data_IF_636617968757
#
_entry.id   IF_636617968757
#
_cell.length_a   1.000
_cell.length_b   1.000
_cell.length_c   1.000
_cell.angle_alpha   90.00
_cell.angle_beta   90.00
_cell.angle_gamma   90.00
#
_symmetry.space_group_name_H-M   'P 1'
#
loop_
_entity.id
_entity.type
_entity.pdbx_description
1 polymer ?
#
# COMPACT_ATOMS: atom_id res chain seq x y z
N UNK A 1 -38.73 6.28 -12.73
CA UNK A 1 -37.22 5.83 -12.57
C UNK A 1 -36.47 6.71 -13.19
N UNK A 2 -35.19 7.57 -12.32
CA UNK A 2 -34.08 8.80 -12.82
C UNK A 2 -33.22 7.14 -12.82
N UNK A 3 -33.36 7.03 -14.28
CA UNK A 3 -31.59 6.73 -14.82
C UNK A 3 -30.54 7.61 -14.72
N UNK A 4 -29.58 7.91 -13.57
CA UNK A 4 -29.17 8.65 -13.78
C UNK A 4 -27.49 7.58 -14.52
N UNK A 5 -27.28 8.04 -15.75
CA UNK A 5 -25.37 7.44 -16.47
C UNK A 5 -24.52 7.58 -14.99
N UNK A 6 -23.88 6.08 -15.44
CA UNK A 6 -22.59 6.16 -14.32
C UNK A 6 -22.01 7.20 -14.38
N UNK A 7 -21.60 7.74 -13.90
CA UNK A 7 -20.75 9.14 -13.68
C UNK A 7 -19.11 8.26 -13.92
N UNK A 8 -18.36 8.84 -15.58
CA UNK A 8 -17.30 8.27 -15.63
C UNK A 8 -16.22 8.66 -14.09
N UNK A 9 -15.67 7.86 -13.74
CA UNK A 9 -14.80 8.52 -13.30
C UNK A 9 -13.99 9.71 -13.07
N UNK A 10 -14.23 10.62 -12.35
CA UNK A 10 -13.39 11.90 -12.67
C UNK A 10 -11.89 12.19 -11.75
N UNK A 11 -10.93 12.48 -12.79
CA UNK A 11 -9.48 12.70 -12.30
C UNK A 11 -9.33 13.79 -11.51
N UNK A 12 -8.46 14.36 -10.58
CA UNK A 12 -7.84 15.30 -9.87
C UNK A 12 -6.56 15.47 -10.00
N UNK A 13 -5.61 16.62 -10.18
CA UNK A 13 -4.52 16.73 -9.60
C UNK A 13 -3.93 17.84 -8.15
N UNK A 14 -3.73 17.02 -7.67
CA UNK A 14 -3.45 18.37 -6.46
C UNK A 14 -2.52 19.44 -7.00
N UNK A 15 -2.18 20.52 -6.28
CA UNK A 15 -1.15 21.46 -6.15
C UNK A 15 0.36 20.74 -5.80
N UNK A 16 1.56 20.94 -6.29
CA UNK A 16 2.89 20.90 -6.57
C UNK A 16 3.05 20.69 -4.28
N UNK A 17 3.54 19.78 -3.91
CA UNK A 17 3.89 19.82 -2.52
C UNK A 17 5.53 19.29 -2.47
N UNK A 18 6.42 19.67 -1.88
CA UNK A 18 7.59 18.89 -1.15
C UNK A 18 7.33 17.63 -1.11
N UNK A 19 8.11 16.83 -1.88
CA UNK A 19 8.14 15.26 -2.33
C UNK A 19 8.62 14.82 -0.98
N UNK A 20 8.01 13.42 -0.25
CA UNK A 20 8.36 13.10 1.18
C UNK A 20 9.20 11.92 1.00
N UNK A 21 9.87 11.56 -0.31
CA UNK A 21 10.58 10.86 -0.56
C UNK A 21 12.07 11.16 -0.93
N UNK A 22 11.65 12.00 -1.61
CA UNK A 22 13.03 12.43 -1.94
C UNK A 22 13.50 13.84 -2.22
N UNK A 23 14.62 14.07 -1.20
CA UNK A 23 14.79 15.65 -1.26
C UNK A 23 15.11 16.81 -2.64
N UNK A 24 14.63 17.58 -2.25
CA UNK A 24 14.37 19.07 -3.59
C UNK A 24 13.99 18.55 -4.56
N UNK A 25 12.54 17.77 -4.53
CA UNK A 25 11.68 17.52 -5.72
C UNK A 25 10.18 17.57 -5.03
N UNK A 26 9.52 18.25 -5.89
CA UNK A 26 7.96 18.29 -5.54
C UNK A 26 7.42 16.92 -6.38
N UNK A 27 6.08 16.84 -5.66
CA UNK A 27 5.13 16.11 -5.64
C UNK A 27 3.84 16.51 -5.97
N UNK A 28 3.04 15.49 -7.03
CA UNK A 28 1.55 15.64 -7.06
C UNK A 28 0.95 14.46 -7.34
N UNK A 29 -0.27 14.75 -6.92
CA UNK A 29 -0.84 12.64 -7.13
C UNK A 29 -2.08 13.19 -8.12
N UNK A 30 -2.25 12.18 -9.35
CA UNK A 30 -2.97 12.11 -10.07
C UNK A 30 -4.75 11.57 -8.94
N UNK A 31 -5.74 11.63 -8.99
CA UNK A 31 -6.55 10.84 -7.78
C UNK A 31 -8.09 10.77 -8.37
N UNK A 32 -8.86 10.07 -7.97
CA UNK A 32 -10.19 9.53 -8.39
C UNK A 32 -10.58 9.49 -6.64
N UNK A 33 -11.97 9.80 -6.89
CA UNK A 33 -12.95 9.29 -5.71
C UNK A 33 -13.38 7.84 -6.20
N UNK A 34 -13.19 6.93 -5.30
CA UNK A 34 -14.23 5.37 -5.02
C UNK A 34 -15.33 5.67 -4.61
N UNK A 35 -16.70 5.64 -5.14
CA UNK A 35 -17.65 5.79 -4.43
C UNK A 35 -18.75 4.88 -5.48
N UNK A 36 -19.81 4.22 -4.76
CA UNK A 36 -21.01 3.76 -5.25
C UNK A 36 -20.88 1.90 -5.73
N UNK A 37 -21.59 1.45 -6.52
CA UNK A 37 -21.28 0.03 -6.06
C UNK A 37 -20.67 -0.19 -7.58
N UNK A 38 -19.54 0.49 -7.76
CA UNK A 38 -18.67 0.02 -8.90
C UNK A 38 -17.38 0.30 -8.09
N UNK A 39 -16.99 0.93 -7.28
CA UNK A 39 -16.08 1.26 -6.74
C UNK A 39 -14.90 -0.05 -6.25
N UNK A 40 -15.09 -1.58 -6.35
CA UNK A 40 -14.65 -2.62 -5.96
C UNK A 40 -13.65 -2.90 -7.16
N UNK A 41 -14.55 -3.07 -8.82
CA UNK A 41 -14.37 -2.98 -10.05
C UNK A 41 -12.95 -1.74 -10.44
N UNK A 42 -13.57 -0.37 -10.13
CA UNK A 42 -12.63 0.31 -10.24
C UNK A 42 -11.35 0.69 -9.12
N UNK A 43 -11.56 -0.15 -7.93
CA UNK A 43 -10.23 -0.09 -7.42
C UNK A 43 -9.42 -1.00 -7.80
N UNK A 44 -9.95 -2.76 -8.19
CA UNK A 44 -9.25 -3.42 -9.12
C UNK A 44 -8.54 -3.44 -10.10
N UNK A 45 -9.51 -2.33 -11.60
CA UNK A 45 -8.43 -1.61 -12.40
C UNK A 45 -7.67 -1.28 -12.46
N UNK A 46 -7.80 -0.13 -11.46
CA UNK A 46 -6.98 1.11 -11.10
C UNK A 46 -5.78 0.58 -10.28
N UNK A 47 -5.42 -0.39 -9.69
CA UNK A 47 -4.44 -1.04 -9.31
C UNK A 47 -3.82 -1.38 -9.69
N UNK A 48 -3.97 -2.60 -10.88
CA UNK A 48 -3.24 -2.89 -11.88
C UNK A 48 -2.84 -1.70 -12.93
N UNK A 49 -3.14 -0.75 -12.46
CA UNK A 49 -2.44 0.35 -13.77
C UNK A 49 -2.13 1.43 -12.80
N UNK A 50 -1.17 0.71 -11.47
CA UNK A 50 -0.26 1.47 -10.54
C UNK A 50 -0.77 2.38 -9.60
N UNK A 51 -2.38 2.50 -9.43
CA UNK A 51 -2.65 3.46 -8.44
C UNK A 51 -2.66 2.90 -7.37
N UNK A 52 -2.95 3.40 -5.91
CA UNK A 52 -2.96 3.03 -4.39
C UNK A 52 -4.03 3.91 -4.19
N UNK A 53 -4.67 2.89 -3.23
CA UNK A 53 -5.86 3.88 -2.30
C UNK A 53 -5.35 4.62 -0.92
N UNK A 54 -6.22 5.14 -0.88
CA UNK A 54 -6.19 5.98 0.69
C UNK A 54 -7.44 6.67 0.97
N UNK A 55 -8.45 5.71 2.22
CA UNK A 55 -9.75 5.80 2.32
C UNK A 55 -10.92 5.85 1.24
N UNK A 56 -11.68 6.71 0.55
CA UNK A 56 -12.12 6.94 -0.76
C UNK A 56 -11.75 7.23 -1.40
N UNK A 57 -10.17 7.40 -1.41
CA UNK A 57 -9.45 8.06 -3.06
C UNK A 57 -8.76 6.82 -3.34
N UNK A 58 -8.24 7.11 -4.65
CA UNK A 58 -7.35 6.22 -5.55
C UNK A 58 -6.35 7.28 -5.67
N UNK A 59 -4.76 6.95 -5.83
CA UNK A 59 -4.11 7.91 -6.28
C UNK A 59 -3.06 7.12 -6.46
N UNK A 60 -2.46 8.30 -7.69
CA UNK A 60 -0.93 7.76 -8.53
C UNK A 60 -0.09 9.29 -8.40
N UNK A 61 1.09 9.04 -7.79
CA UNK A 61 1.97 10.23 -8.75
C UNK A 61 2.22 10.52 -9.90
N UNK A 62 1.66 12.21 -10.21
CA UNK A 62 1.99 12.80 -11.29
C UNK A 62 2.83 13.96 -11.18
N UNK A 63 3.85 13.52 -10.86
CA UNK A 63 4.72 14.98 -10.93
C UNK A 63 5.06 15.15 -12.30
N UNK A 64 5.21 16.92 -12.26
CA UNK A 64 5.95 17.17 -13.71
C UNK A 64 7.17 16.88 -14.13
N UNK A 65 8.61 16.39 -13.11
CA UNK A 65 9.58 16.42 -13.40
C UNK A 65 10.25 14.88 -13.02
N UNK A 66 9.17 14.21 -12.57
CA UNK A 66 10.08 13.08 -12.08
C UNK A 66 8.77 11.52 -12.16
N UNK A 67 9.40 10.67 -12.31
CA UNK A 67 8.78 9.46 -12.75
C UNK A 67 9.23 7.92 -11.74
N UNK A 68 10.15 8.83 -10.58
CA UNK A 68 10.55 7.77 -9.59
C UNK A 68 9.55 6.75 -8.73
N UNK A 69 8.54 6.84 -8.59
CA UNK A 69 7.77 5.98 -7.73
C UNK A 69 6.68 5.26 -8.49
N UNK A 70 7.40 4.29 -8.24
CA UNK A 70 6.78 2.98 -8.85
C UNK A 70 6.19 1.82 -8.16
N UNK A 71 5.24 1.73 -8.73
CA UNK A 71 3.94 0.62 -7.80
C UNK A 71 4.56 -0.39 -8.07
N UNK A 72 4.54 -1.16 -7.05
CA UNK A 72 5.70 -2.50 -6.21
C UNK A 72 4.68 -3.13 -6.28
N UNK A 73 4.59 -5.02 -6.82
CA UNK A 73 4.20 -6.15 -6.02
C UNK A 73 4.91 -7.17 -6.31
N UNK A 74 5.14 -8.48 -4.94
CA UNK A 74 5.29 -9.88 -5.75
C UNK A 74 4.69 -10.56 -5.90
N UNK A 75 5.13 -11.27 -6.79
CA UNK A 75 5.13 -12.56 -7.47
C UNK A 75 4.64 -13.67 -6.32
N UNK A 76 3.32 -14.24 -5.97
CA UNK A 76 3.72 -15.21 -4.48
C UNK A 76 4.17 -16.39 -5.06
N UNK A 77 3.98 -16.99 -6.16
CA UNK A 77 4.49 -17.89 -6.46
C UNK A 77 5.71 -18.69 -6.77
N UNK A 78 6.13 -16.94 -7.32
CA UNK A 78 7.95 -17.03 -7.46
C UNK A 78 8.68 -16.73 -6.36
N UNK A 79 8.41 -16.35 -5.03
CA UNK A 79 8.35 -15.41 -4.05
C UNK A 79 9.34 -16.22 -3.21
N UNK A 80 10.69 -16.48 -3.57
CA UNK A 80 11.73 -16.93 -2.16
C UNK A 80 12.31 -16.31 -1.02
N UNK A 81 11.92 -16.39 0.07
CA UNK A 81 12.35 -15.26 1.64
C UNK A 81 14.37 -15.95 1.67
N UNK A 82 14.60 -14.66 1.02
CA UNK A 82 16.21 -14.28 1.64
C UNK A 82 16.82 -15.00 2.76
N UNK A 83 18.23 -15.16 3.21
CA UNK A 83 18.41 -16.06 4.47
C UNK A 83 17.64 -15.29 5.68
N UNK A 84 18.07 -13.69 5.41
CA UNK A 84 17.73 -12.65 6.34
C UNK A 84 16.13 -12.47 6.54
N UNK A 85 15.47 -12.36 5.70
CA UNK A 85 13.82 -12.79 5.77
C UNK A 85 13.36 -13.67 6.33
N UNK A 86 14.18 -15.26 6.03
CA UNK A 86 13.62 -16.66 7.02
C UNK A 86 14.54 -16.19 8.14
N UNK A 87 15.35 -15.37 9.11
CA UNK A 87 15.57 -15.43 10.08
C UNK A 87 14.57 -14.28 10.79
N UNK A 88 14.12 -13.61 10.10
CA UNK A 88 12.57 -12.28 10.39
C UNK A 88 11.23 -13.39 10.81
N UNK A 89 11.81 -14.64 9.80
CA UNK A 89 10.47 -15.22 10.52
C UNK A 89 10.52 -16.07 11.21
N UNK A 90 11.25 -16.38 11.66
CA UNK A 90 11.68 -17.27 12.75
C UNK A 90 11.60 -17.02 13.79
N UNK A 91 12.11 -15.33 14.05
CA UNK A 91 12.28 -14.28 15.30
C UNK A 91 10.88 -14.19 15.58
N UNK A 92 9.96 -14.22 15.04
CA UNK A 92 8.49 -13.72 15.14
C UNK A 92 7.33 -15.07 15.26
N UNK A 93 7.87 -16.53 15.25
CA UNK A 93 6.93 -17.67 14.68
C UNK A 93 6.34 -17.97 16.18
N UNK A 94 6.33 -16.95 17.27
CA UNK A 94 5.72 -17.02 18.34
C UNK A 94 4.35 -16.07 18.45
N UNK A 95 4.09 -15.17 17.29
CA UNK A 95 3.37 -14.12 17.08
C UNK A 95 2.25 -14.84 16.29
N UNK A 96 0.57 -14.12 17.49
CA UNK A 96 -0.11 -14.80 16.90
C UNK A 96 -1.36 -14.11 15.75
N UNK A 97 -1.21 -14.65 14.30
CA UNK A 97 -1.70 -13.76 13.50
C UNK A 97 -3.69 -13.94 14.04
N UNK A 98 -4.16 -12.84 13.38
CA UNK A 98 -5.65 -12.23 13.89
C UNK A 98 -6.09 -11.78 12.30
N UNK A 99 -6.99 -11.79 11.44
CA UNK A 99 -7.88 -11.03 10.46
C UNK A 99 -9.15 -10.98 10.72
N UNK A 100 -9.45 -9.69 10.91
CA UNK A 100 -10.96 -9.19 11.83
C UNK A 100 -11.54 -8.22 10.60
N UNK A 101 -12.76 -7.49 10.95
CA UNK A 101 -13.36 -6.24 9.53
C UNK A 101 -12.32 -5.31 10.36
N UNK A 102 -12.43 -4.28 9.70
CA UNK A 102 -11.46 -3.07 9.62
C UNK A 102 -12.34 -2.30 10.68
N UNK A 103 -11.70 -2.36 12.16
CA UNK A 103 -13.04 -1.93 12.96
C UNK A 103 -11.69 -1.15 13.84
N UNK A 104 -11.28 0.07 14.20
CA UNK A 104 -10.37 0.96 15.15
C UNK A 104 -10.46 0.26 16.35
N UNK A 105 -9.31 0.03 17.01
CA UNK A 105 -9.40 -0.20 18.66
C UNK A 105 -8.42 0.83 19.01
N UNK A 106 -8.37 1.34 20.36
CA UNK A 106 -7.63 1.90 20.90
C UNK A 106 -6.26 1.51 21.36
N UNK A 107 -6.26 -0.08 21.73
CA UNK A 107 -5.01 -0.90 21.09
C UNK A 107 -3.84 -0.23 19.88
N UNK A 108 -4.78 -0.29 18.86
CA UNK A 108 -4.43 -0.20 17.20
C UNK A 108 -3.92 1.33 17.45
N UNK A 109 -4.63 1.68 17.75
CA UNK A 109 -4.69 3.37 18.13
C UNK A 109 -3.11 3.72 18.71
N UNK A 110 -2.87 3.51 19.84
CA UNK A 110 -1.80 3.03 20.80
C UNK A 110 -0.56 3.16 20.18
N UNK A 111 -0.42 1.52 19.35
CA UNK A 111 0.28 1.26 18.82
C UNK A 111 1.12 2.37 17.52
N UNK A 112 -0.10 2.54 16.69
CA UNK A 112 0.03 3.22 15.70
C UNK A 112 0.71 4.97 16.20
N UNK A 113 0.65 5.41 17.45
CA UNK A 113 1.27 6.87 18.06
C UNK A 113 2.65 6.58 18.21
N UNK A 114 2.75 5.61 18.96
CA UNK A 114 4.37 4.64 19.19
C UNK A 114 5.37 4.51 18.01
N UNK A 115 4.94 4.07 17.19
CA UNK A 115 5.00 3.82 15.74
C UNK A 115 5.93 5.37 15.32
N UNK A 116 4.57 6.25 14.74
CA UNK A 116 4.97 7.40 14.09
C UNK A 116 5.84 7.84 15.30
N UNK A 117 5.72 8.21 16.30
CA UNK A 117 6.63 9.03 17.15
C UNK A 117 7.88 8.14 16.57
N UNK A 118 8.16 7.39 17.14
CA UNK A 118 9.68 6.85 16.54
C UNK A 118 9.92 6.58 15.05
N UNK A 119 9.54 6.06 14.08
CA UNK A 119 9.90 6.40 12.78
C UNK A 119 9.06 7.89 11.54
N UNK A 120 8.19 8.44 11.70
CA UNK A 120 7.67 9.04 11.50
C UNK A 120 7.28 10.57 12.04
N UNK A 121 8.08 11.48 12.73
CA UNK A 121 7.93 12.25 13.80
C UNK A 121 7.91 13.40 12.92
N UNK A 122 8.12 13.81 12.04
CA UNK A 122 8.25 14.76 10.92
C UNK A 122 6.78 14.16 10.09
N UNK A 123 6.50 13.66 9.75
CA UNK A 123 5.50 12.81 8.40
C UNK A 123 4.59 13.47 8.89
N UNK A 124 3.51 13.70 7.13
CA UNK A 124 2.23 14.36 7.60
C UNK A 124 1.20 13.04 8.44
N UNK A 125 1.47 12.45 9.04
CA UNK A 125 0.68 11.86 9.49
C UNK A 125 1.27 11.84 11.57
N UNK A 126 2.00 12.59 11.18
CA UNK A 126 2.62 12.23 13.33
C UNK A 126 1.54 13.10 14.26
N UNK A 127 0.86 13.87 13.34
CA UNK A 127 -0.52 14.82 13.96
C UNK A 127 -1.72 14.15 14.01
N UNK A 128 -1.81 13.01 13.54
CA UNK A 128 -3.10 12.08 12.85
C UNK A 128 -4.06 11.63 14.38
N UNK A 129 -5.11 12.55 14.65
CA UNK A 129 -6.10 12.34 16.11
C UNK A 129 -6.40 10.74 16.06
N UNK A 130 -7.27 9.93 16.72
CA UNK A 130 -8.29 9.00 16.98
C UNK A 130 -9.07 9.09 15.82
N UNK A 131 -9.94 10.42 15.47
CA UNK A 131 -10.89 9.98 14.49
C UNK A 131 -10.46 9.93 12.92
N UNK A 132 -9.58 10.11 13.15
CA UNK A 132 -8.64 10.88 11.36
C UNK A 132 -8.25 8.86 11.70
N UNK A 133 -7.72 8.09 12.02
CA UNK A 133 -7.05 6.86 12.35
C UNK A 133 -8.11 6.28 12.28
N UNK A 134 -9.64 6.49 13.03
CA UNK A 134 -10.40 5.28 12.74
C UNK A 134 -10.98 5.51 11.13
N UNK A 135 -11.43 6.75 11.13
CA UNK A 135 -11.62 6.76 9.43
C UNK A 135 -10.47 6.21 8.71
N UNK A 136 -9.18 6.45 8.47
CA UNK A 136 -8.49 5.33 7.63
C UNK A 136 -8.73 4.06 7.86
N UNK A 137 -9.01 3.74 9.13
CA UNK A 137 -9.72 2.27 8.97
C UNK A 137 -10.74 1.64 8.28
N UNK A 138 -11.85 2.24 8.78
CA UNK A 138 -12.99 1.83 9.03
C UNK A 138 -14.11 2.43 7.41
N UNK A 139 -13.27 3.93 7.37
CA UNK A 139 -14.12 4.10 5.69
C UNK A 139 -13.51 3.97 4.60
N UNK A 140 -13.54 2.31 4.09
CA UNK A 140 -13.85 1.76 2.99
C UNK A 140 -14.96 1.15 2.08
N UNK A 141 -15.10 1.55 0.76
CA UNK A 141 -16.15 0.90 0.05
C UNK A 141 -15.30 0.02 -0.60
N UNK A 142 -13.87 -0.66 -0.33
CA UNK A 142 -13.56 -1.71 -0.87
C UNK A 142 -13.29 -2.92 0.28
N UNK A 143 -13.64 -4.37 -0.13
CA UNK A 143 -13.48 -5.26 0.96
C UNK A 143 -11.90 -5.37 1.60
N UNK A 144 -12.01 -4.74 3.18
CA UNK A 144 -10.79 -4.61 3.82
C UNK A 144 -10.44 -5.36 4.62
N UNK A 145 -9.47 -6.07 5.27
CA UNK A 145 -9.10 -6.86 6.43
C UNK A 145 -8.25 -5.98 7.30
N UNK A 146 -8.49 -5.98 8.49
CA UNK A 146 -7.59 -5.75 9.64
C UNK A 146 -6.71 -6.73 9.89
N UNK A 147 -5.21 -6.89 9.76
CA UNK A 147 -4.09 -8.08 10.10
C UNK A 147 -3.52 -7.71 11.63
N UNK A 148 -4.11 -8.14 12.39
CA UNK A 148 -3.40 -8.08 13.78
C UNK A 148 -2.54 -9.30 13.96
N UNK A 149 -1.03 -9.01 14.83
CA UNK A 149 -0.30 -10.08 15.13
C UNK A 149 0.18 -9.31 16.50
N UNK A 150 -0.36 -10.86 17.57
CA UNK A 150 -0.17 -10.33 18.85
C UNK A 150 1.14 -11.39 19.68
N UNK A 151 1.70 -10.82 20.54
CA UNK A 151 2.50 -11.41 20.94
C UNK A 151 2.24 -13.03 22.01
N UNK A 152 3.19 -14.08 22.86
CA UNK A 152 2.24 -14.35 23.76
C UNK A 152 1.98 -13.69 24.89
N UNK A 153 1.00 -13.64 25.90
CA UNK A 153 0.50 -13.15 27.10
C UNK A 153 1.73 -13.16 27.76
N UNK A 154 2.12 -12.35 28.78
CA UNK A 154 3.30 -12.18 30.10
C UNK A 154 2.18 -13.40 30.96
N UNK A 155 3.55 -13.93 31.71
CA UNK A 155 3.07 -15.12 32.73
C UNK A 155 2.13 -14.29 34.00
N UNK A 156 1.22 -14.78 33.87
CA UNK A 156 -0.33 -14.43 35.19
C UNK A 156 -0.96 -13.82 34.38
N UNK A 157 -1.05 -12.98 33.07
CA UNK A 157 -1.73 -12.77 31.97
C UNK A 157 -2.28 -13.42 31.18
N UNK A 158 -3.55 -13.09 31.00
CA UNK A 158 -4.29 -13.71 29.32
C UNK A 158 -4.67 -12.48 28.20
N UNK A 159 -4.09 -11.17 28.23
CA UNK A 159 -4.14 -10.47 27.29
C UNK A 159 -2.63 -10.74 26.63
N UNK A 160 -2.64 -10.48 24.90
CA UNK A 160 -1.58 -10.90 24.02
C UNK A 160 -1.51 -9.47 23.37
N UNK A 161 -0.05 -8.88 23.99
CA UNK A 161 0.34 -7.26 23.47
C UNK A 161 -0.28 -7.53 21.94
N UNK A 162 -0.42 -6.66 21.51
CA UNK A 162 -0.16 -6.06 20.25
C UNK A 162 1.16 -5.79 19.40
N UNK A 163 1.50 -6.46 18.59
CA UNK A 163 2.84 -5.82 18.09
C UNK A 163 3.04 -5.71 17.03
N UNK A 164 1.64 -5.99 15.86
CA UNK A 164 2.09 -5.15 14.35
C UNK A 164 0.65 -5.21 13.87
N UNK A 165 0.14 -4.70 13.32
CA UNK A 165 -1.04 -4.22 12.57
C UNK A 165 -1.31 -3.72 11.14
N UNK A 166 -1.64 -4.67 9.85
CA UNK A 166 -2.17 -4.64 8.47
C UNK A 166 -3.54 -3.97 7.85
N UNK A 167 -3.22 -3.36 7.82
CA UNK A 167 -4.49 -2.41 6.90
C UNK A 167 -4.34 -3.12 5.52
N UNK A 168 -5.38 -4.03 4.95
CA UNK A 168 -4.71 -4.90 4.10
C UNK A 168 -6.11 -4.90 2.99
N UNK A 169 -6.33 -4.02 1.68
CA UNK A 169 -7.24 -4.59 0.69
C UNK A 169 -7.46 -5.86 0.02
N UNK A 170 -8.60 -6.56 -0.19
CA UNK A 170 -8.46 -7.59 -0.96
C UNK A 170 -8.87 -7.58 -2.40
N UNK A 171 -8.15 -7.34 -3.07
CA UNK A 171 -8.28 -7.40 -4.45
C UNK A 171 -8.53 -8.73 -5.38
N UNK A 172 -9.33 -8.52 -6.57
CA UNK A 172 -9.49 -10.00 -7.24
C UNK A 172 -8.05 -10.52 -7.59
N UNK A 173 -7.32 -10.04 -7.48
CA UNK A 173 -5.78 -10.83 -8.06
C UNK A 173 -4.33 -10.59 -6.96
N UNK A 174 -5.17 -10.13 -5.89
CA UNK A 174 -4.05 -10.07 -4.89
C UNK A 174 -4.37 -9.44 -3.14
N UNK A 175 -3.39 -9.24 -2.66
CA UNK A 175 -3.50 -8.57 -1.12
C UNK A 175 -2.93 -7.07 -1.24
N UNK A 176 -3.74 -5.88 -1.20
CA UNK A 176 -2.79 -4.89 -1.16
C UNK A 176 -2.60 -4.13 0.51
N UNK A 177 -1.50 -4.12 0.51
CA UNK A 177 -0.48 -3.25 2.39
C UNK A 177 -1.20 -2.02 1.77
N UNK A 178 -2.32 -1.67 2.46
CA UNK A 178 -2.75 0.01 2.66
C UNK A 178 -1.49 0.67 3.54
N UNK A 179 -1.80 0.21 4.97
CA UNK A 179 -0.92 0.38 5.68
C UNK A 179 -0.62 -0.37 6.40
N UNK A 180 0.46 -0.16 7.47
CA UNK A 180 0.65 -1.14 8.23
C UNK A 180 1.75 -0.40 9.26
N UNK A 181 1.83 -0.89 10.69
CA UNK A 181 3.01 -0.43 11.41
C UNK A 181 2.43 -1.44 12.77
N UNK A 182 3.91 -1.59 13.73
CA UNK A 182 4.39 -2.63 14.51
C UNK A 182 5.21 -1.39 15.51
N UNK A 183 5.43 -2.51 16.38
CA UNK A 183 6.17 -2.22 18.23
C UNK A 183 7.85 -1.82 17.51
N UNK A 184 7.66 -0.30 17.58
CA UNK A 184 9.45 -0.14 16.84
C UNK A 184 10.51 -0.71 17.54
N UNK A 185 10.31 -0.70 19.05
CA UNK A 185 11.19 -1.07 19.92
C UNK A 185 12.08 -2.60 19.75
N UNK A 186 11.08 -3.48 18.65
CA UNK A 186 11.28 -4.60 18.54
C UNK A 186 12.24 -4.65 17.15
N UNK A 187 13.37 -3.78 17.06
CA UNK A 187 14.05 -3.67 15.90
C UNK A 187 15.10 -5.10 15.73
N UNK A 188 14.95 -5.70 16.53
CA UNK A 188 15.79 -6.94 16.38
C UNK A 188 15.12 -8.03 15.17
N UNK A 189 13.86 -8.23 15.74
CA UNK A 189 12.99 -9.01 15.52
C UNK A 189 12.43 -8.69 13.81
N UNK A 190 12.60 -7.52 13.48
CA UNK A 190 12.54 -7.29 11.86
C UNK A 190 10.84 -7.65 11.83
N UNK A 191 9.91 -7.41 12.76
CA UNK A 191 8.37 -7.14 12.53
C UNK A 191 7.91 -6.65 11.28
N UNK A 192 7.92 -5.40 10.64
CA UNK A 192 7.96 -5.12 9.51
C UNK A 192 8.11 -5.99 8.29
N UNK A 193 9.37 -5.95 8.29
CA UNK A 193 9.92 -7.72 7.24
C UNK A 193 8.72 -8.91 7.69
N UNK A 194 8.14 -9.34 8.67
CA UNK A 194 7.81 -10.86 9.38
C UNK A 194 6.36 -10.67 8.26
N UNK A 195 5.87 -9.15 8.88
CA UNK A 195 4.55 -8.95 7.76
C UNK A 195 4.39 -8.92 6.90
N UNK A 196 4.80 -8.51 6.35
CA UNK A 196 5.11 -8.43 4.75
C UNK A 196 5.43 -9.94 4.47
N UNK A 197 6.26 -10.69 4.72
CA UNK A 197 6.51 -12.59 5.21
C UNK A 197 4.84 -13.18 4.68
N UNK A 198 4.61 -12.61 5.86
CA UNK A 198 2.87 -13.68 6.55
C UNK A 198 2.12 -12.81 5.34
N UNK A 199 2.12 -11.60 4.85
CA UNK A 199 1.13 -11.38 3.42
C UNK A 199 1.48 -12.07 2.37
N UNK A 200 2.69 -12.52 2.15
CA UNK A 200 2.62 -13.55 1.04
C UNK A 200 2.32 -14.55 1.09
N UNK A 201 2.10 -15.04 2.66
CA UNK A 201 1.66 -16.72 2.84
C UNK A 201 0.13 -16.63 2.72
N UNK A 202 -0.22 -15.54 3.53
CA UNK A 202 -1.85 -15.59 3.16
C UNK A 202 -2.27 -15.30 1.74
N UNK A 203 -1.13 -15.17 0.81
CA UNK A 203 -1.76 -14.49 -0.31
C UNK A 203 -1.79 -15.62 -0.87
N UNK A 204 -0.94 -16.47 -0.67
CA UNK A 204 -0.58 -18.25 -1.01
C UNK A 204 -1.92 -19.21 -0.40
N UNK A 205 -1.95 -18.93 0.67
CA UNK A 205 -3.16 -20.13 1.48
C UNK A 205 -4.67 -19.29 0.57
N UNK A 206 -4.83 -17.51 -0.24
CA UNK A 206 -5.95 -17.66 -0.60
C UNK A 206 -5.54 -18.17 -1.95
N UNK A 207 -4.74 -18.77 -2.46
CA UNK A 207 -4.47 -18.85 -4.17
C UNK A 207 -4.44 -17.47 -4.82
N UNK A 208 -4.07 -16.38 -4.22
CA UNK A 208 -4.08 -15.12 -4.60
C UNK A 208 -2.80 -15.11 -5.46
N UNK A 209 -2.05 -14.40 -6.48
CA UNK A 209 -1.18 -14.52 -7.41
C UNK A 209 -0.27 -13.07 -6.75
N UNK A 210 -0.69 -11.91 -5.87
CA UNK A 210 0.17 -11.14 -5.66
C UNK A 210 0.06 -10.46 -4.44
N UNK A 211 0.96 -9.76 -4.31
CA UNK A 211 0.74 -8.91 -3.02
C UNK A 211 1.36 -7.27 -3.02
N UNK A 212 1.22 -6.24 -3.29
CA UNK A 212 0.71 -5.04 -3.43
C UNK A 212 1.26 -4.17 -2.63
N UNK A 213 2.45 -4.02 -2.75
CA UNK A 213 3.56 -3.08 -1.08
C UNK A 213 3.40 -1.73 -1.46
N UNK A 214 2.56 -1.10 -2.57
CA UNK A 214 2.39 -0.04 -2.84
C UNK A 214 4.08 0.81 -3.63
N UNK A 215 4.05 2.02 -2.99
CA UNK A 215 5.16 2.25 -4.08
C UNK A 215 6.90 2.17 -3.87
N UNK A 216 7.85 1.47 -4.35
CA UNK A 216 9.41 1.18 -4.37
C UNK A 216 9.66 2.98 -4.79
N UNK A 217 10.25 3.25 -4.36
CA UNK A 217 11.38 4.73 -4.87
C UNK A 217 12.87 4.71 -5.27
N UNK A 218 13.41 4.75 -5.94
CA UNK A 218 14.88 4.38 -6.00
C UNK A 218 15.13 5.94 -5.27
N UNK A 219 16.08 5.23 -4.19
CA UNK A 219 17.11 6.34 -3.88
C UNK A 219 16.21 7.13 -2.37
N UNK A 220 15.21 6.43 -2.03
CA UNK A 220 14.21 6.81 -1.00
C UNK A 220 14.60 5.94 0.35
N UNK A 221 15.25 5.79 1.13
CA UNK A 221 15.78 5.66 2.24
C UNK A 221 14.38 4.81 3.27
N UNK A 222 12.96 5.48 2.92
CA UNK A 222 11.48 4.65 3.82
C UNK A 222 11.16 3.63 2.57
N UNK A 223 11.61 4.08 1.20
CA UNK A 223 11.03 3.28 0.38
C UNK A 223 11.82 2.18 -0.59
N UNK A 224 12.86 2.17 -0.16
CA UNK A 224 14.36 1.41 -0.95
C UNK A 224 14.19 0.08 -0.38
N UNK A 225 13.47 -0.08 0.41
CA UNK A 225 13.78 -1.65 1.21
C UNK A 225 12.78 -3.01 0.50
N UNK A 226 11.99 -2.02 0.17
CA UNK A 226 11.08 -3.22 -0.98
C UNK A 226 11.78 -4.01 -2.02
N UNK A 227 12.67 -3.57 -2.72
CA UNK A 227 13.84 -4.13 -3.75
C UNK A 227 14.32 -5.26 -3.30
N UNK A 228 14.44 -5.23 -1.77
CA UNK A 228 14.98 -6.64 -1.56
C UNK A 228 14.36 -7.94 -1.48
N UNK A 229 12.70 -7.85 -1.77
CA UNK A 229 12.10 -8.78 -1.76
C UNK A 229 12.12 -9.93 -3.61
N UNK A 230 12.77 -11.02 -2.98
CA UNK A 230 12.53 -11.80 -4.58
C UNK A 230 11.49 -11.65 -5.15
N UNK A 231 11.50 -11.76 -6.21
CA UNK A 231 10.17 -11.85 -7.87
C UNK A 231 9.32 -10.39 -7.41
N UNK A 232 10.16 -9.19 -6.84
CA UNK A 232 9.05 -7.89 -6.88
C UNK A 232 9.12 -7.67 -8.46
N UNK A 233 7.77 -7.50 -8.67
CA UNK A 233 7.22 -6.66 -10.05
C UNK A 233 7.31 -5.08 -9.64
N UNK A 234 7.85 -3.76 -10.55
CA UNK A 234 7.30 -2.91 -10.73
C UNK A 234 5.97 -2.49 -11.94
N UNK A 235 5.78 -1.63 -11.65
CA UNK A 235 4.86 -0.79 -12.85
C UNK A 235 5.56 0.32 -13.31
N UNK A 236 5.88 0.03 -14.23
CA UNK A 236 6.68 0.97 -15.26
C UNK A 236 6.43 0.95 -16.75
N UNK A 237 5.95 2.54 -17.34
CA UNK A 237 5.45 2.38 -18.80
C UNK A 237 4.37 1.80 -19.17
N UNK A 238 3.42 1.60 -17.74
CA UNK A 238 2.09 0.90 -18.01
C UNK A 238 2.38 -0.73 -18.20
N UNK A 239 3.07 -1.44 -18.10
CA UNK A 239 3.40 -2.49 -17.62
C UNK A 239 3.95 -2.72 -16.77
N UNK A 240 3.87 -3.95 -15.67
CA UNK A 240 4.43 -4.79 -14.63
C UNK A 240 5.56 -5.57 -15.30
N UNK A 241 6.67 -5.04 -14.96
CA UNK A 241 7.77 -6.57 -15.25
C UNK A 241 8.47 -6.66 -13.61
N UNK A 242 9.44 -7.39 -13.98
CA UNK A 242 10.21 -7.48 -12.88
C UNK A 242 11.41 -6.37 -12.69
N UNK A 243 11.72 -6.01 -11.32
CA UNK A 243 12.67 -4.83 -10.83
C UNK A 243 13.88 -4.79 -11.50
N UNK A 244 14.62 -6.27 -12.25
CA UNK A 244 15.44 -6.00 -12.24
C UNK A 244 16.75 -5.69 -11.58
N UNK A 245 17.80 -4.84 -12.25
CA UNK A 245 18.99 -4.28 -11.25
C UNK A 245 18.03 -3.00 -10.77
N UNK A 246 17.84 -2.70 -9.27
CA UNK A 246 17.44 -1.74 -9.06
C UNK A 246 18.66 -0.24 -9.17
N UNK A 247 19.57 -0.13 -9.27
CA UNK A 247 20.36 0.61 -9.52
C UNK A 247 19.94 1.78 -10.65
N UNK A 248 19.70 0.52 -11.82
CA UNK A 248 18.98 1.23 -13.49
C UNK A 248 17.85 2.19 -13.24
N UNK A 249 17.21 1.96 -12.15
CA UNK A 249 15.87 3.00 -12.24
C UNK A 249 16.29 4.51 -12.03
N UNK A 250 17.26 4.44 -10.77
CA UNK A 250 17.54 5.96 -10.49
C UNK A 250 17.56 7.13 -11.16
N UNK A 251 17.84 6.82 -12.83
CA UNK A 251 17.86 7.59 -13.93
C UNK A 251 16.19 7.91 -14.11
N UNK A 252 15.37 7.67 -13.75
CA UNK A 252 14.05 7.90 -14.02
C UNK A 252 13.43 9.45 -12.96
N UNK A 253 14.56 10.28 -12.63
CA UNK A 253 14.07 11.08 -12.23
C UNK A 253 14.34 12.72 -12.92
N UNK A 254 14.46 12.73 -14.43
CA UNK A 254 14.62 13.39 -15.64
C UNK A 254 13.10 14.14 -15.85
N UNK A 255 13.26 15.31 -16.16
CA UNK A 255 11.92 15.94 -16.63
C UNK A 255 11.13 15.18 -18.20
N UNK A 256 12.10 15.16 -19.04
CA UNK A 256 11.16 14.82 -20.25
C UNK A 256 11.41 12.79 -19.88
N UNK A 257 11.11 12.18 -18.75
CA UNK A 257 10.76 11.10 -18.74
C UNK A 257 9.00 11.04 -18.55
N UNK A 258 8.41 12.00 -18.40
CA UNK A 258 6.89 12.40 -18.09
C UNK A 258 6.37 12.77 -19.05
N UNK A 259 5.25 11.81 -19.24
CA UNK A 259 4.01 12.41 -20.24
C UNK A 259 3.01 13.63 -19.86
N UNK A 260 2.60 14.56 -20.40
CA UNK A 260 1.67 15.42 -19.77
C UNK A 260 0.65 14.47 -19.59
N UNK A 261 0.02 15.07 -18.31
CA UNK A 261 -0.91 14.88 -17.49
C UNK A 261 -2.51 14.22 -18.12
N UNK A 262 -3.01 15.49 -19.03
CA UNK A 262 -3.60 14.79 -20.38
C UNK A 262 -3.57 13.06 -21.40
N UNK A 263 -1.96 13.23 -21.73
CA UNK A 263 -1.87 11.84 -21.98
C UNK A 263 -1.64 10.47 -21.02
N UNK A 264 -1.78 10.42 -19.83
CA UNK A 264 -1.96 9.93 -18.75
C UNK A 264 -2.85 9.37 -18.50
N UNK A 265 -3.72 10.13 -18.50
CA UNK A 265 -5.31 10.14 -17.60
C UNK A 265 -5.66 9.46 -19.29
N UNK A 266 -5.26 9.76 -20.62
CA UNK A 266 -6.27 8.89 -21.71
C UNK A 266 -5.73 7.89 -21.86
N UNK A 267 -4.52 7.28 -20.99
CA UNK A 267 -4.19 5.95 -21.02
C UNK A 267 -4.21 5.04 -19.93
N UNK A 268 -5.48 5.52 -19.14
CA UNK A 268 -5.91 4.82 -17.87
C UNK A 268 -7.08 3.93 -18.74
N UNK A 269 -7.22 2.42 -18.38
CA UNK A 269 -8.27 1.65 -18.82
C UNK A 269 -9.36 1.98 -17.89
N UNK A 270 -10.49 2.37 -17.95
CA UNK A 270 -11.54 2.16 -16.63
C UNK A 270 -12.41 0.91 -16.79
N UNK A 271 -12.58 -0.25 -15.82
CA UNK A 271 -13.45 -0.96 -16.14
C UNK A 271 -14.78 -0.58 -16.68
N UNK A 272 -15.39 -1.73 -17.93
CA UNK A 272 -16.56 -1.52 -18.86
C UNK A 272 -17.91 -1.00 -18.10
N UNK A 273 -17.64 0.39 -17.96
CA UNK A 273 -18.73 1.33 -17.39
C UNK A 273 -19.79 0.77 -18.66
N UNK A 274 -20.28 -0.42 -18.78
CA UNK A 274 -21.65 -0.18 -19.72
C UNK A 274 -22.49 0.98 -19.80
N UNK A 275 -22.50 1.34 -21.26
CA UNK A 275 -23.18 2.74 -21.46
C UNK A 275 -24.54 2.00 -21.41
N UNK A 276 -25.55 2.45 -20.37
CA UNK A 276 -26.92 2.01 -20.53
C UNK A 276 -27.45 2.03 -22.04
N UNK A 277 -27.85 1.27 -23.22
CA UNK A 277 -28.14 1.73 -24.19
C UNK A 277 -29.34 2.56 -23.56
N UNK A 278 -30.09 3.08 -23.78
CA UNK A 278 -31.54 3.88 -23.98
C UNK A 278 -31.60 4.50 -25.61
#
# INVERSE_FOLDING_TARGET
MRHTLPLAPQFYVTAPQPCPYLPRRMERKLFTALQGDNAETLNDSLSKQGFRRSQNVLYRPACADCAACLSARIRVADFKPSRSQRKAWNRNADLKRQASAPWATEEQYALFRRYLDSRHANGGMADMDIFEFAAMIEETPIRSRVVEYSAPPEPGSRHRPLVAVSLTDILDDGLSMVYSFYEPDRIRASVGTYVILDHVEIAREAGLPYVYLGYWVPGSPKMGYKANYDALEIYKNGTWQDIGDPETHSGETHPLSVAPIAEQVARITLPDTRPIRG
#
